data_IF_408929304169
#
_entry.id   IF_408929304169
#
_cell.length_a   1.000
_cell.length_b   1.000
_cell.length_c   1.000
_cell.angle_alpha   90.00
_cell.angle_beta   90.00
_cell.angle_gamma   90.00
#
_symmetry.space_group_name_H-M   'P 1'
#
loop_
_entity.id
_entity.type
_entity.pdbx_description
1 polymer ?
#
# COMPACT_ATOMS: atom_id res chain seq x y z
N UNK A 1 15.45 -0.91 -16.19
CA UNK A 1 15.15 -1.93 -16.36
C UNK A 1 13.49 -2.67 -15.81
N UNK A 2 12.77 -1.77 -15.73
CA UNK A 2 10.88 -2.52 -15.95
C UNK A 2 10.46 -0.93 -16.80
N UNK A 3 10.95 -0.68 -17.79
CA UNK A 3 9.77 0.10 -18.30
C UNK A 3 8.96 0.17 -19.22
N UNK A 4 8.87 -1.60 -19.80
CA UNK A 4 8.00 -2.70 -20.55
C UNK A 4 6.67 -2.52 -19.34
N UNK A 5 6.99 -2.74 -17.97
CA UNK A 5 6.07 -2.84 -17.46
C UNK A 5 5.42 -1.68 -16.14
N UNK A 6 5.96 -0.39 -16.61
CA UNK A 6 5.51 0.68 -16.15
C UNK A 6 5.24 1.89 -16.69
N UNK A 7 5.33 1.54 -18.25
CA UNK A 7 4.36 2.69 -19.44
C UNK A 7 3.06 2.94 -18.97
N UNK A 8 2.44 3.84 -18.13
CA UNK A 8 1.26 4.32 -17.69
C UNK A 8 1.06 6.23 -17.96
N UNK A 9 0.30 6.48 -18.71
CA UNK A 9 -0.32 7.64 -18.80
C UNK A 9 -0.69 8.48 -18.13
N UNK A 10 -1.77 8.07 -17.23
CA UNK A 10 -2.36 8.74 -15.88
C UNK A 10 -2.66 7.08 -14.83
N UNK A 11 -2.83 8.22 -13.45
CA UNK A 11 -2.87 6.96 -12.49
C UNK A 11 -4.07 6.06 -12.76
N UNK A 12 -5.27 6.34 -13.68
CA UNK A 12 -6.33 5.31 -13.99
C UNK A 12 -6.06 3.99 -14.03
N UNK A 13 -4.97 4.02 -15.19
CA UNK A 13 -4.29 3.00 -15.93
C UNK A 13 -3.61 2.09 -14.90
N UNK A 14 -2.55 2.63 -14.13
CA UNK A 14 -1.77 2.19 -13.21
C UNK A 14 -3.00 1.29 -12.29
N UNK A 15 -3.86 1.76 -11.71
CA UNK A 15 -5.13 1.52 -10.54
C UNK A 15 -5.95 -0.09 -11.46
N UNK A 16 -5.69 -0.22 -12.50
CA UNK A 16 -6.48 -1.12 -13.27
C UNK A 16 -5.49 -2.39 -13.81
N UNK A 17 -4.29 -1.83 -14.07
CA UNK A 17 -3.44 -2.95 -13.95
C UNK A 17 -3.29 -4.23 -12.79
N UNK A 18 -3.74 -5.06 -13.30
CA UNK A 18 -3.83 -6.69 -12.26
C UNK A 18 -2.85 -7.56 -12.41
N UNK A 19 -1.61 -6.86 -13.44
CA UNK A 19 0.38 -7.30 -13.34
C UNK A 19 0.62 -6.61 -12.56
N UNK A 20 0.50 -5.27 -12.39
CA UNK A 20 1.08 -4.56 -10.91
C UNK A 20 0.36 -4.91 -9.87
N UNK A 21 -1.13 -4.91 -10.05
CA UNK A 21 -1.71 -5.38 -8.44
C UNK A 21 -1.18 -7.00 -7.45
N UNK A 22 -0.83 -7.67 -8.58
CA UNK A 22 0.22 -8.63 -8.06
C UNK A 22 1.80 -8.80 -8.14
N UNK A 23 2.18 -8.07 -8.31
CA UNK A 23 3.95 -7.60 -7.82
C UNK A 23 3.48 -6.47 -6.45
N UNK A 24 2.54 -5.96 -6.50
CA UNK A 24 2.12 -5.26 -5.35
C UNK A 24 1.51 -5.79 -4.07
N UNK A 25 0.94 -6.60 -4.68
CA UNK A 25 0.35 -7.57 -2.93
C UNK A 25 1.94 -8.46 -2.58
N UNK A 26 2.39 -8.83 -3.12
CA UNK A 26 3.78 -9.32 -2.53
C UNK A 26 4.32 -8.07 -1.64
N UNK A 27 4.44 -6.87 -2.04
CA UNK A 27 5.97 -6.23 -2.11
C UNK A 27 5.10 -5.13 -1.01
N UNK A 28 3.80 -5.02 -0.52
CA UNK A 28 3.03 -4.63 0.53
C UNK A 28 2.70 -5.46 1.62
N UNK A 29 2.70 -6.75 1.57
CA UNK A 29 2.21 -7.83 2.48
C UNK A 29 3.85 -7.84 2.92
N UNK A 30 5.22 -8.14 2.31
CA UNK A 30 6.27 -8.27 2.41
C UNK A 30 6.99 -6.57 3.73
N UNK A 31 6.18 -5.85 3.25
CA UNK A 31 6.62 -4.56 3.64
C UNK A 31 5.83 -4.31 5.22
N UNK A 32 4.57 -4.63 5.16
CA UNK A 32 3.71 -5.14 6.28
C UNK A 32 3.82 -5.88 7.55
N UNK A 33 4.99 -6.51 6.74
CA UNK A 33 5.45 -7.62 7.59
C UNK A 33 6.52 -7.60 8.60
N UNK A 34 7.54 -6.55 8.01
CA UNK A 34 8.93 -5.92 8.39
C UNK A 34 8.57 -4.85 9.17
N UNK A 35 7.46 -3.67 8.75
CA UNK A 35 7.32 -2.72 9.67
C UNK A 35 6.89 -3.23 11.01
N UNK A 36 5.97 -4.38 10.95
CA UNK A 36 5.38 -4.78 12.04
C UNK A 36 5.91 -5.66 13.28
N UNK A 37 7.41 -6.71 12.19
CA UNK A 37 8.36 -7.12 13.19
C UNK A 37 9.02 -6.22 13.97
N UNK A 38 9.29 -4.85 13.39
CA UNK A 38 10.02 -3.97 13.73
C UNK A 38 9.68 -3.39 15.26
N UNK A 39 8.21 -2.86 14.95
CA UNK A 39 7.07 -2.50 16.06
C UNK A 39 6.97 -3.79 17.11
N UNK A 40 6.72 -4.88 17.31
CA UNK A 40 6.61 -5.76 17.88
C UNK A 40 7.98 -6.45 18.61
N UNK A 41 8.87 -5.91 18.68
CA UNK A 41 10.12 -6.62 18.64
C UNK A 41 10.96 -8.04 18.49
N UNK A 42 9.87 -8.79 18.20
CA UNK A 42 9.99 -9.95 17.52
C UNK A 42 9.17 -10.07 15.77
N UNK A 43 10.07 -11.22 15.06
CA UNK A 43 9.50 -11.75 13.69
C UNK A 43 8.12 -12.09 13.60
N UNK A 44 7.56 -11.47 12.64
CA UNK A 44 6.27 -11.70 12.44
C UNK A 44 5.98 -11.84 10.35
N UNK A 45 5.10 -12.45 10.43
CA UNK A 45 4.52 -12.43 8.68
C UNK A 45 3.28 -12.79 8.98
N UNK A 46 2.17 -11.41 7.88
CA UNK A 46 0.64 -10.74 8.45
C UNK A 46 0.72 -10.53 6.81
N UNK A 47 -0.23 -10.87 6.24
CA UNK A 47 -0.68 -10.30 4.76
C UNK A 47 -1.97 -9.59 5.44
N UNK A 48 -1.57 -8.19 4.77
CA UNK A 48 -2.49 -6.90 4.58
C UNK A 48 -3.83 -7.58 4.04
N UNK A 49 -5.24 -7.25 5.07
CA UNK A 49 -6.41 -6.99 4.97
C UNK A 49 -6.49 -7.04 3.06
N UNK A 50 -7.55 -7.12 2.62
CA UNK A 50 -8.08 -5.95 1.52
C UNK A 50 -8.76 -4.58 1.83
N UNK A 51 -9.51 -5.10 2.93
CA UNK A 51 -10.27 -3.64 3.33
C UNK A 51 -9.63 -2.65 4.23
N UNK A 52 -7.98 -3.50 4.67
CA UNK A 52 -6.78 -2.43 4.69
C UNK A 52 -6.24 -1.16 4.05
N UNK A 53 -6.34 -1.81 2.55
CA UNK A 53 -5.79 -0.80 1.41
C UNK A 53 -6.66 -0.35 0.60
N UNK A 54 -7.91 -0.70 0.59
CA UNK A 54 -9.22 -0.20 0.66
C UNK A 54 -9.51 1.17 1.05
N UNK A 55 -9.41 0.84 2.43
CA UNK A 55 -9.77 1.85 2.94
C UNK A 55 -8.72 3.04 3.35
N UNK A 56 -7.30 2.78 3.30
CA UNK A 56 -6.25 3.44 2.98
C UNK A 56 -6.47 4.78 1.62
N UNK A 57 -6.46 3.29 0.68
CA UNK A 57 -6.76 4.85 -0.45
C UNK A 57 -8.18 5.24 -0.32
N UNK A 58 -9.13 5.11 -0.30
CA UNK A 58 -10.45 5.46 -0.34
C UNK A 58 -10.34 6.98 0.08
N UNK A 59 -9.39 7.52 1.52
CA UNK A 59 -9.27 8.08 2.50
C UNK A 59 -8.31 9.21 1.76
N UNK A 60 -7.83 9.03 0.31
CA UNK A 60 -6.90 9.59 -0.22
C UNK A 60 -7.28 10.22 -1.28
N UNK A 61 -6.77 11.42 -1.95
CA UNK A 61 -7.24 12.20 -3.54
C UNK A 61 -7.33 11.06 -4.78
N UNK A 62 -5.94 10.55 -4.30
CA UNK A 62 -5.99 9.31 -6.00
C UNK A 62 -7.00 8.61 -6.00
N UNK A 63 -8.41 8.32 -5.16
CA UNK A 63 -9.80 7.51 -4.83
C UNK A 63 -10.01 7.85 -5.85
N UNK A 64 -10.20 9.26 -6.38
CA UNK A 64 -10.94 9.92 -6.95
C UNK A 64 -11.09 9.79 -8.89
N UNK A 65 -9.58 9.22 -8.74
CA UNK A 65 -9.18 8.73 -10.52
C UNK A 65 -9.73 7.01 -10.27
N UNK A 66 -10.95 6.27 -9.49
CA UNK A 66 -11.69 5.26 -9.83
C UNK A 66 -12.73 5.65 -9.91
N UNK A 67 -12.88 5.41 -11.68
CA UNK A 67 -14.64 5.53 -12.15
C UNK A 67 -15.69 5.23 -11.54
N UNK A 68 -15.74 4.36 -10.31
CA UNK A 68 -17.08 4.01 -9.99
C UNK A 68 -16.79 3.79 -8.24
N UNK A 69 -17.51 3.37 -7.56
CA UNK A 69 -17.54 2.64 -6.31
C UNK A 69 -17.48 1.67 -6.48
N UNK A 70 -15.89 0.78 -6.03
CA UNK A 70 -15.26 0.11 -6.12
C UNK A 70 -15.86 -0.92 -4.89
N UNK A 71 -15.82 -2.32 -4.86
CA UNK A 71 -15.47 -2.95 -3.79
C UNK A 71 -14.45 -3.23 -3.20
N UNK A 72 -14.05 -3.73 -2.17
CA UNK A 72 -12.51 -3.42 -1.13
C UNK A 72 -11.42 -4.47 -1.97
N UNK A 73 -12.10 -5.49 -2.88
CA UNK A 73 -10.91 -6.42 -3.49
C UNK A 73 -9.85 -5.11 -4.62
N UNK A 74 -11.29 -4.48 -5.38
CA UNK A 74 -10.68 -3.99 -6.83
C UNK A 74 -10.28 -2.51 -6.01
N UNK A 75 -10.32 -2.09 -4.53
CA UNK A 75 -9.72 -0.86 -4.06
C UNK A 75 -8.42 -1.60 -3.79
N UNK A 76 -8.51 -2.51 -2.58
CA UNK A 76 -6.95 -3.34 -2.35
C UNK A 76 -5.69 -3.06 -3.49
N UNK A 77 -6.59 -3.72 -4.69
CA UNK A 77 -6.00 -4.23 -6.10
C UNK A 77 -5.10 -2.65 -6.56
N UNK A 78 -6.08 -1.78 -6.46
CA UNK A 78 -5.55 -0.53 -7.48
C UNK A 78 -4.51 -0.39 -6.51
N UNK A 79 -4.74 0.33 -4.80
CA UNK A 79 -3.54 0.51 -3.80
C UNK A 79 -1.92 -0.47 -4.44
N UNK A 80 -2.37 -1.48 -4.35
CA UNK A 80 -1.65 -3.01 -4.75
C UNK A 80 -0.37 -2.27 -6.40
N UNK A 81 -0.94 -2.04 -6.89
CA UNK A 81 -0.71 -1.29 -8.14
C UNK A 81 0.33 -0.37 -8.13
N UNK A 82 -0.48 0.82 -7.25
CA UNK A 82 0.18 1.74 -7.29
C UNK A 82 1.74 1.93 -6.63
N UNK A 83 1.81 0.98 -5.44
CA UNK A 83 2.76 0.24 -4.62
C UNK A 83 4.09 -0.28 -5.59
N UNK A 84 3.58 -0.73 -6.62
CA UNK A 84 4.68 -2.01 -7.05
C UNK A 84 5.37 -0.27 -8.26
N UNK A 85 4.07 0.31 -9.50
CA UNK A 85 4.08 1.21 -10.00
C UNK A 85 5.65 2.15 -9.31
N UNK A 86 5.26 2.80 -8.17
CA UNK A 86 5.59 3.68 -7.33
C UNK A 86 7.45 3.07 -7.17
N UNK A 87 7.58 1.62 -6.51
CA UNK A 87 9.02 0.79 -6.65
C UNK A 87 9.47 0.63 -7.66
N UNK A 88 9.19 0.49 -8.72
CA UNK A 88 9.18 -0.46 -10.07
C UNK A 88 9.71 1.17 -10.50
N UNK A 89 9.66 2.47 -10.51
CA UNK A 89 9.92 3.61 -10.98
C UNK A 89 11.20 3.84 -10.49
N UNK A 90 11.53 3.69 -9.27
CA UNK A 90 12.18 3.91 -7.91
C UNK A 90 11.94 5.26 -7.21
N UNK A 91 10.87 5.51 -7.45
CA UNK A 91 10.54 6.68 -6.79
C UNK A 91 10.23 5.92 -4.78
N UNK A 92 10.19 4.96 -4.13
CA UNK A 92 10.07 4.38 -3.35
C UNK A 92 10.98 3.23 -3.35
N UNK A 93 11.40 3.21 -2.23
CA UNK A 93 12.45 1.75 -1.88
C UNK A 93 11.31 1.06 -0.70
N UNK A 94 11.92 -0.59 -0.47
CA UNK A 94 11.41 -1.21 0.11
C UNK A 94 11.57 -0.28 1.91
N UNK A 95 12.57 0.08 2.10
CA UNK A 95 13.34 0.89 3.14
C UNK A 95 11.90 2.12 3.20
N UNK A 96 11.59 3.18 2.48
CA UNK A 96 10.92 3.85 2.56
C UNK A 96 9.37 3.42 3.45
N UNK A 97 9.07 2.55 2.60
CA UNK A 97 8.07 1.66 3.20
C UNK A 97 7.96 1.09 4.76
N UNK A 98 9.13 0.53 4.59
CA UNK A 98 9.08 0.16 6.08
C UNK A 98 9.14 0.67 7.27
N UNK A 99 10.25 2.22 7.06
CA UNK A 99 9.96 3.12 7.80
C UNK A 99 9.18 3.98 7.73
N UNK A 100 8.23 4.31 7.13
CA UNK A 100 7.07 5.21 7.02
C UNK A 100 5.70 4.32 8.04
N UNK A 101 5.75 3.28 7.45
CA UNK A 101 4.76 2.32 7.84
C UNK A 101 5.50 1.83 9.74
N UNK A 102 6.23 1.66 10.34
CA UNK A 102 6.33 1.38 11.10
C UNK A 102 7.10 2.34 11.94
N UNK A 103 6.77 3.53 11.64
CA UNK A 103 6.57 4.90 12.42
C UNK A 103 5.55 5.63 12.62
N UNK A 104 4.34 4.48 12.26
CA UNK A 104 3.14 4.62 12.06
C UNK A 104 1.89 3.95 12.83
N UNK A 105 3.04 2.61 13.02
CA UNK A 105 2.21 1.67 13.24
C UNK A 105 2.23 1.35 15.10
N UNK A 106 1.75 2.15 15.95
CA UNK A 106 1.93 2.23 17.10
C UNK A 106 0.56 0.95 17.78
N UNK A 107 1.17 -0.37 17.53
CA UNK A 107 0.80 -1.35 18.01
C UNK A 107 1.38 -1.78 18.97
N UNK A 108 1.10 -2.81 19.50
CA UNK A 108 1.24 -3.92 20.69
C UNK A 108 0.93 -5.07 21.00
N UNK A 109 1.35 -6.11 21.52
CA UNK A 109 0.49 -7.14 21.35
C UNK A 109 -0.54 -7.52 22.41
N UNK A 110 -1.37 -6.22 23.18
CA UNK A 110 -2.54 -6.37 23.26
C UNK A 110 -3.87 -5.78 22.30
N UNK A 111 -2.81 -5.11 21.33
CA UNK A 111 -3.91 -4.33 20.45
C UNK A 111 -4.73 -5.45 19.68
N UNK A 112 -5.53 -5.01 19.60
CA UNK A 112 -6.71 -6.07 19.44
C UNK A 112 -6.62 -5.83 17.42
N UNK A 113 -6.89 -6.75 16.69
CA UNK A 113 -6.89 -7.20 15.28
C UNK A 113 -7.79 -6.02 14.50
N UNK A 114 -9.06 -5.67 14.81
CA UNK A 114 -9.34 -4.29 14.71
C UNK A 114 -8.98 -3.59 14.19
N UNK A 115 -8.43 -3.12 15.89
CA UNK A 115 -7.92 -1.36 15.81
C UNK A 115 -6.52 -1.34 15.23
N UNK A 116 -6.00 -2.55 15.48
CA UNK A 116 -4.63 -2.82 14.15
C UNK A 116 -4.45 -2.39 12.84
N UNK A 117 -5.97 -2.64 12.17
CA UNK A 117 -6.50 -2.96 10.84
C UNK A 117 -6.90 -1.38 10.33
N UNK A 118 -7.51 -0.21 11.77
CA UNK A 118 -7.82 0.70 11.93
C UNK A 118 -6.50 1.56 11.57
N UNK A 119 -5.21 1.06 12.40
CA UNK A 119 -3.84 1.86 12.34
C UNK A 119 -3.23 1.43 11.28
N UNK A 120 -3.06 0.43 10.62
CA UNK A 120 -2.48 0.37 9.47
C UNK A 120 -3.25 1.13 8.15
N UNK A 121 -4.49 0.76 8.44
CA UNK A 121 -4.89 1.73 7.35
C UNK A 121 -4.35 3.23 6.87
N UNK A 122 -4.35 3.88 8.31
CA UNK A 122 -3.95 5.20 8.81
C UNK A 122 -2.67 5.24 8.04
N UNK A 123 -1.41 4.10 8.39
CA UNK A 123 0.00 4.60 7.98
C UNK A 123 0.01 4.04 6.58
N UNK A 124 -0.12 3.32 5.98
CA UNK A 124 -0.97 3.08 4.63
C UNK A 124 -1.57 4.28 3.85
N UNK A 125 -2.75 4.65 4.33
CA UNK A 125 -3.11 6.31 3.89
C UNK A 125 -1.84 7.10 3.44
N UNK A 126 -1.40 7.29 4.75
CA UNK A 126 -0.18 8.51 4.77
C UNK A 126 0.99 8.58 3.98
N UNK A 127 1.34 7.33 4.06
CA UNK A 127 2.70 6.69 3.10
C UNK A 127 2.00 6.85 1.72
N UNK A 128 0.71 6.41 1.05
CA UNK A 128 0.35 7.04 -0.57
C UNK A 128 0.45 8.44 -0.58
N UNK A 129 0.01 9.21 0.54
CA UNK A 129 -0.28 10.46 0.68
C UNK A 129 1.23 11.56 0.33
N UNK A 130 1.93 11.10 1.23
CA UNK A 130 3.42 11.41 0.58
C UNK A 130 4.17 10.93 -0.86
N UNK A 131 3.45 10.11 -1.48
CA UNK A 131 4.05 9.82 -2.77
C UNK A 131 3.05 9.97 -3.96
N UNK A 132 2.18 10.32 -3.64
CA UNK A 132 1.16 11.03 -4.67
C UNK A 132 1.58 11.75 -6.12
N UNK A 133 2.65 12.70 -5.42
CA UNK A 133 3.29 13.68 -6.27
C UNK A 133 4.25 13.45 -7.50
N UNK A 134 4.44 11.70 -7.12
CA UNK A 134 5.58 11.05 -8.10
C UNK A 134 4.49 9.60 -9.27
N UNK A 135 3.49 10.36 -9.17
CA UNK A 135 2.46 9.18 -9.95
C UNK A 135 2.23 10.42 -11.09
N UNK A 136 1.68 9.69 -12.39
CA UNK A 136 1.81 10.51 -13.50
C UNK A 136 0.05 11.24 -13.63
#
# INVERSE_FOLDING_TARGET
>A
MWETFVDHENIESIMHDKGLAKVGDGLVNFCYSLAKTLVLGYATGEKVRDSVLARAIRSTSVYSHMNRRTDAGRAGDAYEAIMAYLWMTEKISISDMVDSLSGSLGIDNATSRKKEGEIAAIAFQKFLECNIEHLP
#
